data_IF_144742440193
#
_entry.id   IF_144742440193
#
_cell.length_a   1.000
_cell.length_b   1.000
_cell.length_c   1.000
_cell.angle_alpha   90.00
_cell.angle_beta   90.00
_cell.angle_gamma   90.00
#
_symmetry.space_group_name_H-M   'P 1'
#
loop_
_entity.id
_entity.type
_entity.pdbx_description
1 polymer ?
#
# COMPACT_ATOMS: atom_id res chain seq x y z
N UNK A 1 -29.73 -55.31 -21.21
CA UNK A 1 -31.13 -54.69 -21.08
C UNK A 1 -31.00 -53.45 -19.99
N UNK A 2 -31.06 -52.11 -20.50
CA UNK A 2 -32.42 -51.32 -20.94
C UNK A 2 -33.20 -51.88 -19.92
N UNK A 3 -33.75 -50.78 -19.31
CA UNK A 3 -34.41 -49.10 -19.49
C UNK A 3 -34.92 -48.69 -18.34
N UNK A 4 -34.64 -47.41 -18.01
CA UNK A 4 -35.11 -46.00 -18.09
C UNK A 4 -36.56 -46.06 -17.45
N UNK A 5 -36.88 -44.61 -16.67
CA UNK A 5 -38.00 -43.83 -17.17
C UNK A 5 -38.09 -43.13 -15.01
N UNK A 6 -38.35 -41.99 -15.00
CA UNK A 6 -38.24 -40.61 -15.75
C UNK A 6 -39.14 -39.57 -14.48
N UNK A 7 -39.28 -39.10 -14.19
CA UNK A 7 -39.61 -37.04 -14.75
C UNK A 7 -39.48 -36.26 -13.27
N UNK A 8 -38.71 -34.86 -14.01
CA UNK A 8 -39.07 -33.67 -14.61
C UNK A 8 -39.98 -33.29 -13.86
N UNK A 9 -39.44 -31.67 -12.82
CA UNK A 9 -40.18 -30.49 -12.98
C UNK A 9 -39.11 -29.56 -13.37
N UNK A 10 -39.70 -28.47 -14.22
CA UNK A 10 -38.62 -27.92 -14.69
C UNK A 10 -39.42 -26.32 -14.31
N UNK A 11 -38.72 -25.00 -14.15
CA UNK A 11 -39.20 -23.97 -14.51
C UNK A 11 -38.16 -23.32 -13.38
N UNK A 12 -37.51 -22.03 -13.96
CA UNK A 12 -37.46 -21.24 -15.12
C UNK A 12 -36.43 -19.68 -15.02
N UNK A 13 -35.91 -19.86 -16.12
CA UNK A 13 -35.59 -18.16 -16.67
C UNK A 13 -34.89 -17.27 -15.32
N UNK A 14 -33.68 -16.14 -15.71
CA UNK A 14 -32.98 -15.94 -16.05
C UNK A 14 -31.83 -14.96 -15.49
N UNK A 15 -30.60 -14.61 -16.61
CA UNK A 15 -29.47 -14.25 -15.63
C UNK A 15 -29.50 -12.88 -15.08
N UNK A 16 -28.78 -12.70 -14.06
CA UNK A 16 -28.09 -11.20 -13.56
C UNK A 16 -26.93 -11.13 -13.63
N UNK A 17 -26.35 -10.72 -14.56
CA UNK A 17 -25.17 -9.81 -14.53
C UNK A 17 -24.92 -8.70 -13.46
N UNK A 18 -24.14 -8.97 -12.33
CA UNK A 18 -23.88 -8.00 -11.63
C UNK A 18 -22.11 -7.62 -11.72
N UNK A 19 -21.97 -6.69 -12.59
CA UNK A 19 -20.63 -5.91 -12.62
C UNK A 19 -20.17 -5.18 -11.38
N UNK A 20 -19.29 -5.94 -11.29
CA UNK A 20 -18.40 -5.39 -10.21
C UNK A 20 -17.16 -4.94 -10.94
N UNK A 21 -17.33 -3.49 -11.53
CA UNK A 21 -15.66 -3.49 -12.05
C UNK A 21 -15.19 -2.26 -10.69
N UNK A 22 -14.94 -3.38 -10.04
CA UNK A 22 -13.22 -3.04 -8.96
C UNK A 22 -12.30 -2.53 -9.67
N UNK A 23 -11.36 -1.73 -9.69
CA UNK A 23 -10.41 -1.73 -10.60
C UNK A 23 -9.09 -3.10 -10.05
N UNK A 24 -9.18 -4.01 -11.29
CA UNK A 24 -8.29 -5.11 -11.14
C UNK A 24 -6.75 -4.31 -10.97
N UNK A 25 -6.23 -4.40 -10.05
CA UNK A 25 -4.72 -4.43 -9.65
C UNK A 25 -4.22 -5.00 -10.30
N UNK A 26 -3.34 -4.53 -11.11
CA UNK A 26 -2.53 -5.11 -12.35
C UNK A 26 -1.74 -5.86 -10.82
N UNK A 27 -1.36 -7.27 -10.51
CA UNK A 27 0.20 -7.78 -9.86
C UNK A 27 1.26 -7.58 -11.24
N UNK A 28 1.65 -6.95 -11.39
CA UNK A 28 2.74 -6.51 -11.86
C UNK A 28 3.98 -7.81 -11.72
N UNK A 29 4.17 -8.43 -12.35
CA UNK A 29 4.85 -9.84 -12.05
C UNK A 29 6.34 -9.60 -12.28
N UNK A 30 6.96 -8.64 -11.34
CA UNK A 30 8.22 -8.19 -10.99
C UNK A 30 8.95 -9.50 -11.41
N UNK A 31 10.40 -9.39 -12.22
CA UNK A 31 11.39 -10.63 -12.27
C UNK A 31 11.93 -11.03 -11.53
N UNK A 32 11.72 -12.18 -11.11
CA UNK A 32 12.03 -13.39 -10.63
C UNK A 32 14.05 -13.36 -10.49
N UNK A 33 14.55 -12.00 -10.28
CA UNK A 33 15.83 -12.33 -10.37
C UNK A 33 16.85 -12.12 -8.59
N UNK A 34 17.36 -13.07 -8.42
CA UNK A 34 18.38 -13.32 -7.75
C UNK A 34 17.57 -13.53 -5.52
N UNK A 35 18.45 -13.79 -4.95
CA UNK A 35 17.79 -13.73 -3.71
C UNK A 35 18.43 -12.49 -3.58
N UNK A 36 16.95 -11.15 -3.58
CA UNK A 36 17.58 -10.42 -3.12
C UNK A 36 17.15 -10.25 -1.40
N UNK A 37 18.41 -10.98 -1.19
CA UNK A 37 18.09 -11.37 0.79
C UNK A 37 18.54 -9.81 1.40
N UNK A 38 18.93 -8.88 1.04
CA UNK A 38 19.56 -7.46 1.49
C UNK A 38 18.72 -6.98 1.36
N UNK A 39 18.00 -6.05 2.65
CA UNK A 39 17.00 -4.94 2.26
C UNK A 39 17.45 -3.47 2.00
N UNK A 40 17.31 -2.89 0.91
CA UNK A 40 17.58 -1.77 -0.02
C UNK A 40 16.85 -0.43 0.51
N UNK A 41 17.69 0.25 0.43
CA UNK A 41 16.66 1.62 0.65
C UNK A 41 15.36 2.17 0.72
N UNK A 42 15.09 1.50 -0.81
CA UNK A 42 13.68 1.55 -1.32
C UNK A 42 12.93 0.90 -0.73
N UNK A 43 13.48 -0.49 -0.29
CA UNK A 43 12.48 -1.40 0.76
C UNK A 43 12.58 -0.76 2.39
N UNK A 44 13.49 -0.37 2.81
CA UNK A 44 13.29 0.95 3.66
C UNK A 44 11.89 1.80 3.75
N UNK A 45 12.21 2.59 2.89
CA UNK A 45 10.93 3.64 2.52
C UNK A 45 9.55 2.87 2.32
N UNK A 46 9.96 1.95 1.49
CA UNK A 46 8.19 1.40 1.28
C UNK A 46 7.45 0.77 3.10
N UNK A 47 8.54 -0.07 3.65
CA UNK A 47 8.31 0.10 4.99
C UNK A 47 7.41 1.23 5.71
N UNK A 48 8.29 2.41 5.82
CA UNK A 48 7.84 3.21 6.17
C UNK A 48 6.44 3.95 6.05
N UNK A 49 6.17 3.90 4.43
CA UNK A 49 5.04 3.79 4.23
C UNK A 49 3.76 3.16 4.36
N UNK A 50 4.21 1.73 4.52
CA UNK A 50 3.44 0.23 4.77
C UNK A 50 2.99 0.97 6.59
N UNK A 51 3.79 0.78 7.39
CA UNK A 51 3.54 1.92 8.61
C UNK A 51 2.63 2.71 9.22
N UNK A 52 2.97 3.41 8.07
CA UNK A 52 1.77 4.92 8.14
C UNK A 52 0.19 4.26 7.93
N UNK A 53 0.11 3.15 6.78
CA UNK A 53 -1.18 3.00 6.21
C UNK A 53 -1.49 2.05 7.01
N UNK A 54 -0.89 1.31 7.51
CA UNK A 54 -1.41 0.57 8.73
C UNK A 54 -2.01 1.54 9.74
N UNK A 55 -1.08 2.03 10.22
CA UNK A 55 -1.49 2.87 11.43
C UNK A 55 -2.98 4.08 11.84
N UNK A 56 -2.97 4.44 9.99
CA UNK A 56 -4.25 5.00 9.69
C UNK A 56 -5.20 3.99 9.96
N UNK A 57 -5.26 2.47 9.07
CA UNK A 57 -6.17 1.95 9.11
C UNK A 57 -6.52 1.24 10.54
N UNK A 58 -5.70 1.69 11.57
CA UNK A 58 -5.87 1.06 12.86
C UNK A 58 -5.94 -0.80 13.03
N UNK A 59 -4.65 -1.35 12.27
CA UNK A 59 -4.17 -2.32 12.14
C UNK A 59 -2.87 -2.69 13.81
N UNK A 60 -2.81 -1.25 13.93
CA UNK A 60 -2.28 -1.75 15.57
C UNK A 60 -2.95 -1.09 16.56
N UNK A 61 -3.21 -2.04 17.79
CA UNK A 61 -3.86 -1.14 19.19
C UNK A 61 -3.11 -0.30 19.83
N UNK A 62 -4.23 0.57 20.71
CA UNK A 62 -3.11 1.33 21.52
C UNK A 62 -1.80 0.98 21.98
N UNK A 63 -1.83 -0.04 22.79
CA UNK A 63 -0.39 -0.62 23.64
C UNK A 63 0.26 -0.92 22.60
N UNK A 64 0.45 -1.34 20.84
CA UNK A 64 1.74 -1.56 20.16
C UNK A 64 1.68 0.13 19.59
N UNK A 65 0.82 1.16 19.36
CA UNK A 65 1.23 2.20 18.84
C UNK A 65 2.49 3.07 18.96
N UNK A 66 2.78 2.96 20.44
CA UNK A 66 4.45 3.29 21.68
C UNK A 66 5.28 3.17 20.70
N UNK A 67 5.25 1.44 20.69
CA UNK A 67 6.50 0.65 20.09
C UNK A 67 6.81 0.94 18.53
N UNK A 68 5.69 0.67 17.82
CA UNK A 68 5.63 1.36 16.54
C UNK A 68 6.33 2.72 16.03
N UNK A 69 5.85 3.93 16.52
CA UNK A 69 6.05 5.14 16.88
C UNK A 69 7.66 4.91 16.85
N UNK A 70 8.03 4.39 17.59
CA UNK A 70 9.33 4.61 18.25
C UNK A 70 10.20 3.86 16.99
N UNK A 71 9.61 2.76 16.36
CA UNK A 71 10.65 1.87 15.09
C UNK A 71 10.31 2.80 14.30
N UNK A 72 8.89 3.54 13.70
CA UNK A 72 9.03 4.39 12.61
C UNK A 72 10.41 5.53 12.86
N UNK A 73 10.30 5.93 13.80
CA UNK A 73 10.89 7.07 13.71
C UNK A 73 12.43 6.78 13.48
N UNK A 74 12.79 5.73 14.57
CA UNK A 74 14.09 4.92 13.77
C UNK A 74 14.47 4.70 12.79
N UNK A 75 13.32 4.02 12.06
CA UNK A 75 13.75 3.68 10.52
C UNK A 75 14.06 5.27 9.94
N UNK A 76 13.00 6.32 9.93
CA UNK A 76 13.36 7.89 9.79
C UNK A 76 14.19 8.42 9.83
N UNK A 77 15.06 8.08 10.95
CA UNK A 77 16.48 8.33 11.08
C UNK A 77 17.62 7.64 10.24
N UNK A 78 17.20 6.47 10.40
CA UNK A 78 17.88 5.82 9.52
C UNK A 78 18.23 6.22 7.89
N UNK A 79 17.22 6.34 7.20
CA UNK A 79 16.90 6.62 6.38
C UNK A 79 17.61 7.88 5.52
N UNK A 80 17.43 8.69 6.59
CA UNK A 80 18.37 10.39 6.51
C UNK A 80 19.64 10.36 6.35
N UNK A 81 20.27 9.21 7.25
CA UNK A 81 21.78 8.87 7.48
C UNK A 81 22.00 8.58 6.39
N UNK A 82 21.41 7.46 5.83
CA UNK A 82 22.14 6.31 4.73
C UNK A 82 21.48 7.36 3.12
N UNK A 83 20.92 7.88 3.32
CA UNK A 83 20.24 8.69 1.96
C UNK A 83 21.82 10.19 1.68
N UNK A 84 22.32 10.10 0.96
CA UNK A 84 23.35 11.15 0.37
C UNK A 84 22.47 12.47 0.57
N UNK A 85 23.70 13.54 0.85
CA UNK A 85 22.59 14.86 1.55
C UNK A 85 22.09 15.37 -0.25
N UNK A 86 21.05 14.98 -0.44
CA UNK A 86 20.23 16.02 -1.48
C UNK A 86 20.29 17.47 -0.58
N UNK A 87 20.74 18.68 -1.33
CA UNK A 87 20.99 19.82 -0.68
C UNK A 87 19.82 20.25 -0.50
N UNK A 88 18.79 20.65 0.42
CA UNK A 88 18.00 21.62 1.29
C UNK A 88 18.04 22.89 0.76
N UNK A 89 17.41 23.09 -0.40
CA UNK A 89 16.69 24.41 -0.78
C UNK A 89 15.46 24.17 -1.17
N UNK A 90 14.75 25.08 -0.70
CA UNK A 90 14.95 26.26 -0.40
C UNK A 90 13.20 26.85 0.24
N UNK A 91 12.70 27.12 1.58
CA UNK A 91 11.34 27.14 2.08
C UNK A 91 11.76 28.19 3.22
N UNK A 92 12.50 29.70 2.94
CA UNK A 92 12.48 30.51 3.91
C UNK A 92 12.63 31.63 3.12
N UNK A 93 11.68 32.04 2.59
CA UNK A 93 11.12 33.10 1.80
C UNK A 93 9.16 33.09 1.65
N UNK A 94 8.74 33.79 3.17
CA UNK A 94 7.60 34.09 2.71
C UNK A 94 7.91 35.15 4.43
N UNK A 95 8.89 35.79 3.99
CA UNK A 95 8.63 37.55 4.97
C UNK A 95 8.99 38.45 4.23
N UNK A 96 8.16 39.72 3.75
CA UNK A 96 8.81 41.01 3.29
C UNK A 96 8.24 40.69 1.59
N UNK A 97 7.40 40.69 1.42
CA UNK A 97 6.63 41.86 0.18
C UNK A 97 5.53 42.34 -0.26
N UNK A 98 4.98 42.99 0.97
CA UNK A 98 3.80 43.83 1.20
C UNK A 98 4.12 45.80 1.29
N UNK A 99 5.08 45.83 0.31
CA UNK A 99 5.43 47.71 0.29
C UNK A 99 5.55 47.17 -1.42
N UNK A 100 4.47 48.46 -2.16
CA UNK A 100 4.37 48.52 -3.58
C UNK A 100 2.99 48.27 -3.89
N UNK A 101 2.17 49.30 -4.20
CA UNK A 101 2.40 50.62 -4.16
C UNK A 101 1.30 51.24 -4.37
#
# INVERSE_FOLDING_TARGET
>A
MATKTKKASKSKATPQTATANGPAQTQGTAPAGAPQSDLSIGDLKNLATVIDVASTRGAFRANEMAMVGMVYNKLQSFLAKVSPPEKKEDDTKKSDEKKGE
#
